data_IF_525437118829
#
_entry.id   IF_525437118829
#
_cell.length_a   1.000
_cell.length_b   1.000
_cell.length_c   1.000
_cell.angle_alpha   90.00
_cell.angle_beta   90.00
_cell.angle_gamma   90.00
#
_symmetry.space_group_name_H-M   'P 1'
#
loop_
_entity.id
_entity.type
_entity.pdbx_description
1 polymer ?
#
# COMPACT_ATOMS: atom_id res chain seq x y z
N UNK A 1 -15.52 6.79 -23.70
CA UNK A 1 -16.49 6.58 -23.12
C UNK A 1 -17.45 5.28 -22.17
N UNK A 2 -17.82 5.56 -21.55
CA UNK A 2 -17.56 4.65 -20.19
C UNK A 2 -19.06 3.76 -20.96
N UNK A 3 -18.58 1.88 -20.86
CA UNK A 3 -20.12 1.45 -21.25
C UNK A 3 -21.18 2.02 -21.09
N UNK A 4 -22.90 1.47 -21.34
CA UNK A 4 -23.76 1.29 -20.80
C UNK A 4 -23.87 1.16 -19.41
N UNK A 5 -23.12 -0.24 -19.25
CA UNK A 5 -23.31 -0.52 -17.80
C UNK A 5 -22.76 -0.57 -17.17
N UNK A 6 -21.39 0.60 -16.86
CA UNK A 6 -20.78 1.38 -16.46
C UNK A 6 -21.26 2.06 -16.13
N UNK A 7 -22.37 2.85 -16.60
CA UNK A 7 -23.54 3.99 -16.17
C UNK A 7 -24.32 3.43 -14.83
N UNK A 8 -24.71 2.62 -15.11
CA UNK A 8 -25.76 1.91 -14.12
C UNK A 8 -25.29 0.97 -13.08
N UNK A 9 -23.69 0.40 -13.26
CA UNK A 9 -23.26 -0.13 -11.77
C UNK A 9 -23.68 0.23 -10.91
N UNK A 10 -24.24 -0.22 -9.70
CA UNK A 10 -24.15 -0.08 -8.13
C UNK A 10 -23.56 -1.47 -7.55
N UNK A 11 -23.41 -1.03 -6.13
CA UNK A 11 -23.11 -2.25 -5.35
C UNK A 11 -24.06 -3.36 -5.34
N UNK A 12 -25.45 -2.91 -5.25
CA UNK A 12 -26.83 -3.84 -5.44
C UNK A 12 -26.77 -4.79 -6.85
N UNK A 13 -26.02 -4.22 -7.87
CA UNK A 13 -26.23 -4.57 -9.16
C UNK A 13 -25.24 -5.91 -9.45
N UNK A 14 -24.19 -5.62 -8.17
CA UNK A 14 -22.71 -6.24 -8.13
C UNK A 14 -23.17 -7.48 -7.60
N UNK A 15 -23.27 -6.95 -6.38
CA UNK A 15 -23.29 -8.05 -4.99
C UNK A 15 -24.60 -8.66 -4.85
N UNK A 16 -25.86 -8.44 -5.47
CA UNK A 16 -27.02 -9.34 -5.11
C UNK A 16 -27.84 -9.54 -6.41
N UNK A 17 -28.27 -10.40 -6.21
CA UNK A 17 -28.98 -12.08 -6.80
C UNK A 17 -30.39 -11.92 -6.36
N UNK A 18 -31.49 -12.26 -7.84
CA UNK A 18 -32.86 -12.51 -7.21
C UNK A 18 -33.59 -13.17 -5.52
N UNK A 19 -32.31 -13.44 -5.26
CA UNK A 19 -32.45 -15.23 -3.87
C UNK A 19 -31.85 -14.19 -2.97
N UNK A 20 -30.67 -13.67 -2.97
CA UNK A 20 -29.86 -12.87 -2.26
C UNK A 20 -29.30 -11.30 -2.21
N UNK A 21 -30.20 -10.74 -0.85
CA UNK A 21 -29.25 -9.31 -0.91
C UNK A 21 -28.54 -9.29 0.00
N UNK A 22 -27.55 -10.00 0.81
CA UNK A 22 -26.65 -10.19 1.65
C UNK A 22 -25.34 -10.33 1.68
N UNK A 23 -23.66 -10.26 2.44
CA UNK A 23 -23.04 -10.82 2.05
C UNK A 23 -22.46 -11.54 4.05
N UNK A 24 -21.88 -12.13 3.79
CA UNK A 24 -21.53 -12.73 5.12
C UNK A 24 -20.59 -12.03 5.88
N UNK A 25 -20.62 -11.90 7.58
CA UNK A 25 -19.52 -11.89 8.11
C UNK A 25 -19.06 -12.69 9.02
N UNK A 26 -18.36 -12.65 10.00
CA UNK A 26 -17.75 -13.32 10.69
C UNK A 26 -18.93 -14.38 11.87
N UNK A 27 -19.01 -15.55 11.56
CA UNK A 27 -20.34 -16.14 12.45
C UNK A 27 -21.48 -16.51 11.76
N UNK A 28 -21.21 -16.30 9.96
CA UNK A 28 -22.05 -16.93 9.35
C UNK A 28 -23.36 -15.58 9.36
N UNK A 29 -23.22 -14.08 10.21
CA UNK A 29 -23.74 -13.26 10.64
C UNK A 29 -24.18 -12.95 8.83
N UNK A 30 -25.70 -12.14 8.24
CA UNK A 30 -26.09 -12.01 6.74
C UNK A 30 -25.98 -10.46 7.42
N UNK A 31 -25.05 -9.93 6.66
CA UNK A 31 -25.07 -8.55 6.58
C UNK A 31 -25.81 -7.82 4.92
N UNK A 32 -27.09 -6.90 5.00
CA UNK A 32 -26.87 -6.51 3.79
C UNK A 32 -26.32 -5.90 2.93
N UNK A 33 -26.33 -6.12 1.80
CA UNK A 33 -25.65 -5.03 0.75
C UNK A 33 -25.76 -3.79 0.91
N UNK A 34 -27.10 -3.58 1.34
CA UNK A 34 -27.17 -2.18 1.40
C UNK A 34 -26.60 -1.25 2.96
N UNK A 35 -26.11 -2.37 3.47
CA UNK A 35 -25.05 -1.31 4.83
C UNK A 35 -23.44 -1.11 4.25
N UNK A 36 -23.78 -1.62 3.09
CA UNK A 36 -22.15 -1.20 2.41
C UNK A 36 -22.11 0.11 0.96
N UNK A 37 -23.23 0.73 1.08
CA UNK A 37 -23.58 1.71 0.32
C UNK A 37 -22.62 2.85 0.92
N UNK A 38 -22.16 3.45 0.08
CA UNK A 38 -21.33 5.04 0.54
C UNK A 38 -19.89 4.21 1.02
N UNK A 39 -19.91 3.32 1.14
CA UNK A 39 -18.55 2.55 1.65
C UNK A 39 -17.84 2.52 0.56
N UNK A 40 -16.20 2.46 0.42
CA UNK A 40 -15.21 2.38 -0.82
C UNK A 40 -15.19 0.48 -0.18
N UNK A 41 -15.31 -0.39 -1.29
CA UNK A 41 -15.85 -1.72 -1.21
C UNK A 41 -14.72 -1.95 -2.00
N UNK A 42 -13.20 -3.08 -1.95
CA UNK A 42 -12.91 -4.12 -2.07
C UNK A 42 -13.43 -5.36 -2.77
N UNK A 43 -13.41 -5.77 -3.76
CA UNK A 43 -14.30 -6.98 -3.85
C UNK A 43 -12.87 -7.78 -4.21
N UNK A 44 -12.18 -9.06 -3.50
CA UNK A 44 -11.37 -9.77 -3.45
C UNK A 44 -11.34 -10.89 -4.03
N UNK A 45 -10.59 -11.05 -4.90
CA UNK A 45 -10.74 -12.46 -5.72
C UNK A 45 -9.76 -13.21 -5.18
N UNK A 46 -9.37 -14.64 -4.72
CA UNK A 46 -8.26 -15.53 -4.25
C UNK A 46 -9.15 -16.39 -3.45
N UNK A 47 -7.93 -17.41 -3.20
CA UNK A 47 -8.47 -19.23 -2.84
C UNK A 47 -7.11 -19.47 -1.51
N UNK A 48 -6.95 -19.99 -1.02
CA UNK A 48 -6.29 -20.52 -0.09
C UNK A 48 -4.93 -21.54 -0.67
N UNK A 49 -5.36 -22.02 -1.75
CA UNK A 49 -4.74 -23.10 -2.48
C UNK A 49 -3.51 -22.90 -3.22
N UNK A 50 -3.31 -21.31 -3.66
CA UNK A 50 -2.99 -19.99 -4.19
C UNK A 50 -1.76 -19.88 -3.50
N UNK A 51 -0.05 -19.95 -3.57
CA UNK A 51 0.43 -19.63 -2.45
C UNK A 51 0.62 -17.51 -3.00
N UNK A 52 0.14 -17.09 -3.96
CA UNK A 52 0.66 -15.65 -4.29
C UNK A 52 -0.46 -14.93 -3.06
N UNK A 53 -1.68 -15.56 -3.20
CA UNK A 53 -2.85 -15.38 -2.82
C UNK A 53 -2.01 -15.12 -0.89
N UNK A 54 -1.79 -15.86 -0.80
CA UNK A 54 -1.16 -16.58 0.91
C UNK A 54 -0.57 -15.53 1.56
N UNK A 55 0.40 -14.79 0.10
CA UNK A 55 1.36 -14.29 0.52
C UNK A 55 0.48 -12.31 0.56
N UNK A 56 -0.32 -12.51 0.14
CA UNK A 56 -1.04 -11.14 -0.27
C UNK A 56 -2.26 -11.33 0.46
N UNK A 57 -2.73 -12.07 1.38
CA UNK A 57 -3.92 -11.57 2.03
C UNK A 57 -3.20 -10.90 3.66
N UNK A 58 -2.31 -11.17 4.42
CA UNK A 58 -1.18 -10.41 5.06
C UNK A 58 -1.25 -9.01 5.26
N UNK A 59 -0.96 -8.60 4.08
CA UNK A 59 -0.64 -7.39 3.74
C UNK A 59 -1.93 -6.48 3.54
N UNK A 60 -2.83 -7.10 2.91
CA UNK A 60 -4.37 -6.73 2.68
C UNK A 60 -5.12 -6.35 4.44
N UNK A 61 -4.72 -7.36 4.59
CA UNK A 61 -5.19 -7.23 6.50
C UNK A 61 -4.92 -5.96 6.89
N UNK A 62 -3.43 -5.91 7.32
CA UNK A 62 -3.08 -4.78 7.41
C UNK A 62 -3.04 -3.75 7.35
N UNK A 63 -3.38 -3.17 5.79
CA UNK A 63 -4.06 -2.35 5.10
C UNK A 63 -5.47 -1.81 5.67
N UNK A 64 -6.20 -3.14 5.66
CA UNK A 64 -7.56 -2.90 6.33
C UNK A 64 -7.77 -2.31 7.22
N UNK A 65 -6.69 -2.92 8.32
CA UNK A 65 -6.77 -2.39 9.89
C UNK A 65 -6.62 -1.23 10.22
N UNK A 66 -5.51 -0.57 9.02
CA UNK A 66 -4.92 0.86 9.07
C UNK A 66 -6.02 1.67 9.18
N UNK A 67 -7.15 1.37 7.94
CA UNK A 67 -8.21 2.40 6.94
C UNK A 67 -9.27 2.38 8.37
N UNK A 68 -9.58 1.00 8.71
CA UNK A 68 -10.40 1.17 9.93
C UNK A 68 -10.14 1.92 11.36
N UNK A 69 -8.49 1.68 11.61
CA UNK A 69 -8.35 2.61 12.76
C UNK A 69 -8.63 4.00 12.61
N UNK A 70 -7.84 4.94 11.04
CA UNK A 70 -8.34 6.16 10.84
C UNK A 70 -9.94 6.26 10.96
N UNK A 71 -10.73 5.54 10.55
CA UNK A 71 -12.40 5.66 10.71
C UNK A 71 -12.68 5.76 9.37
N UNK A 72 -12.05 5.17 8.19
CA UNK A 72 -11.81 5.16 6.64
C UNK A 72 -13.26 4.53 6.46
N UNK A 73 -14.26 4.54 6.02
CA UNK A 73 -15.60 3.74 5.41
C UNK A 73 -15.07 2.78 3.98
N UNK A 74 -14.07 2.41 4.65
CA UNK A 74 -13.79 1.09 3.84
C UNK A 74 -14.15 -0.35 4.45
N UNK A 75 -14.29 -0.87 3.50
CA UNK A 75 -14.99 -2.55 3.68
C UNK A 75 -14.67 -3.80 2.49
N UNK A 76 -14.19 -4.93 2.73
CA UNK A 76 -13.48 -5.95 1.52
C UNK A 76 -14.88 -6.80 1.71
N UNK A 77 -15.30 -7.51 0.08
CA UNK A 77 -15.91 -8.85 0.14
C UNK A 77 -15.23 -9.41 -0.34
N UNK A 78 -14.88 -10.49 0.20
CA UNK A 78 -14.05 -11.82 0.05
C UNK A 78 -14.61 -13.15 -1.13
N UNK A 79 -13.81 -12.91 -2.23
CA UNK A 79 -14.92 -13.52 -3.49
C UNK A 79 -13.83 -14.88 -3.76
N UNK A 80 -14.65 -16.05 -2.89
CA UNK A 80 -13.54 -17.30 -3.48
C UNK A 80 -13.51 -18.04 -4.66
N UNK A 81 -11.82 -18.47 -4.98
CA UNK A 81 -12.10 -19.18 -5.58
C UNK A 81 -11.60 -20.66 -5.38
N UNK A 82 -11.87 -20.95 -3.89
CA UNK A 82 -11.18 -22.22 -2.88
C UNK A 82 -12.17 -23.28 -4.16
N UNK A 83 -12.10 -24.63 -3.41
CA UNK A 83 -12.67 -25.64 -4.30
C UNK A 83 -13.74 -26.42 -3.52
N UNK A 84 -14.05 -26.19 -1.95
CA UNK A 84 -14.97 -26.84 -1.45
C UNK A 84 -15.28 -25.10 0.01
N UNK A 85 -16.36 -26.32 0.49
CA UNK A 85 -16.82 -25.00 1.89
C UNK A 85 -15.79 -25.26 2.87
N UNK A 86 -15.10 -26.29 3.09
CA UNK A 86 -14.08 -25.91 4.05
C UNK A 86 -13.06 -25.23 3.92
N UNK A 87 -12.05 -25.36 2.67
CA UNK A 87 -10.78 -24.23 2.20
C UNK A 87 -11.19 -23.17 2.71
N UNK A 88 -12.67 -22.28 2.17
CA UNK A 88 -12.92 -21.51 2.39
C UNK A 88 -13.27 -20.73 3.75
N UNK A 89 -13.64 -21.78 4.62
CA UNK A 89 -13.74 -21.53 6.02
C UNK A 89 -12.41 -21.18 6.43
N UNK A 90 -11.66 -22.13 6.45
CA UNK A 90 -10.36 -21.93 6.95
C UNK A 90 -9.67 -20.56 6.68
N UNK A 91 -9.61 -20.49 5.65
CA UNK A 91 -8.52 -19.20 4.77
C UNK A 91 -9.64 -18.24 5.17
N UNK A 92 -11.32 -17.65 5.35
CA UNK A 92 -11.74 -16.75 5.43
C UNK A 92 -11.62 -16.62 6.97
N UNK A 93 -11.72 -17.95 8.03
CA UNK A 93 -10.97 -17.34 9.33
C UNK A 93 -10.20 -16.28 9.27
N UNK A 94 -8.76 -16.38 8.77
CA UNK A 94 -8.14 -15.37 8.55
C UNK A 94 -8.11 -13.65 8.25
N UNK A 95 -9.18 -13.31 7.79
CA UNK A 95 -9.64 -11.99 6.81
C UNK A 95 -10.30 -11.39 7.92
N UNK A 96 -10.00 -9.82 8.20
CA UNK A 96 -11.03 -9.57 9.19
C UNK A 96 -11.99 -8.83 8.46
N UNK A 97 -12.67 -9.11 7.17
CA UNK A 97 -13.93 -8.21 6.34
C UNK A 97 -14.92 -9.48 6.08
N UNK A 98 -15.51 -8.66 5.22
CA UNK A 98 -17.36 -9.54 4.82
C UNK A 98 -16.49 -10.81 3.45
N UNK A 99 -17.60 -11.68 3.09
CA UNK A 99 -17.55 -12.77 2.16
C UNK A 99 -18.58 -12.94 1.20
N UNK A 100 -18.55 -13.28 0.20
CA UNK A 100 -19.54 -13.92 -0.56
C UNK A 100 -19.85 -15.21 -0.07
N UNK A 101 -21.19 -15.59 0.17
CA UNK A 101 -21.38 -17.09 0.40
C UNK A 101 -20.29 -17.52 -0.91
N UNK A 102 -20.01 -19.00 -0.32
CA UNK A 102 -19.14 -19.93 -0.68
C UNK A 102 -20.26 -20.96 -2.21
N UNK A 103 -19.71 -20.73 -3.30
CA UNK A 103 -20.56 -21.48 -4.39
C UNK A 103 -21.62 -20.24 -5.02
N UNK A 104 -21.80 -19.39 -3.97
CA UNK A 104 -22.85 -17.76 -4.84
C UNK A 104 -22.54 -17.66 -6.23
N UNK A 105 -23.22 -17.69 -7.60
CA UNK A 105 -23.37 -17.63 -8.76
C UNK A 105 -23.08 -16.32 -8.92
N UNK A 106 -22.84 -15.65 -8.16
CA UNK A 106 -22.73 -13.61 -8.56
C UNK A 106 -20.94 -13.77 -8.50
N UNK A 107 -20.42 -14.67 -7.77
CA UNK A 107 -18.80 -14.87 -7.92
C UNK A 107 -18.53 -15.12 -9.14
N UNK A 108 -19.04 -15.95 -9.60
CA UNK A 108 -18.87 -16.17 -11.28
C UNK A 108 -18.81 -14.60 -12.14
N UNK A 109 -20.23 -14.81 -11.83
CA UNK A 109 -20.34 -13.45 -13.06
C UNK A 109 -20.19 -12.00 -12.80
N UNK A 110 -19.06 -11.69 -11.40
CA UNK A 110 -18.54 -10.54 -11.27
C UNK A 110 -16.81 -11.18 -11.82
N UNK A 111 -16.46 -12.36 -11.81
CA UNK A 111 -15.05 -12.71 -12.36
C UNK A 111 -15.50 -12.69 -13.88
N UNK A 112 -16.25 -12.35 -14.48
CA UNK A 112 -16.24 -12.29 -16.18
C UNK A 112 -16.37 -11.21 -16.30
N UNK A 113 -17.85 -10.57 -15.38
CA UNK A 113 -17.74 -8.86 -16.01
C UNK A 113 -16.25 -8.03 -15.44
N UNK A 114 -15.63 -8.72 -14.61
CA UNK A 114 -14.24 -7.47 -14.47
C UNK A 114 -13.08 -8.59 -15.00
N UNK A 115 -13.36 -9.13 -15.97
CA UNK A 115 -12.47 -10.09 -16.75
C UNK A 115 -10.95 -10.58 -15.61
N UNK A 116 -11.47 -10.89 -14.82
CA UNK A 116 -10.58 -11.75 -14.01
C UNK A 116 -9.84 -12.93 -14.63
N UNK A 117 -8.69 -12.37 -15.01
CA UNK A 117 -7.79 -13.90 -15.43
C UNK A 117 -6.59 -14.20 -14.77
N UNK A 118 -6.90 -13.62 -13.52
CA UNK A 118 -5.62 -14.57 -12.51
C UNK A 118 -5.99 -14.18 -11.03
N UNK A 119 -6.02 -14.89 -9.77
CA UNK A 119 -5.75 -14.02 -8.41
C UNK A 119 -4.22 -14.03 -7.76
N UNK A 120 -4.16 -13.60 -6.92
CA UNK A 120 -4.98 -12.46 -6.23
C UNK A 120 -5.33 -11.27 -7.16
N UNK A 121 -6.77 -10.78 -7.20
CA UNK A 121 -7.37 -9.76 -7.60
C UNK A 121 -8.16 -8.62 -6.65
N UNK A 122 -8.11 -7.73 -6.67
CA UNK A 122 -8.81 -6.91 -5.63
C UNK A 122 -9.37 -5.60 -6.66
N UNK A 123 -10.48 -5.74 -7.33
CA UNK A 123 -11.37 -4.29 -7.78
C UNK A 123 -11.83 -3.63 -6.33
N UNK A 124 -11.54 -2.29 -6.89
CA UNK A 124 -12.26 -1.46 -5.55
C UNK A 124 -13.11 -0.95 -6.35
N UNK A 125 -14.41 -0.58 -5.55
CA UNK A 125 -15.65 -0.08 -6.00
C UNK A 125 -15.82 1.34 -5.02
N UNK A 126 -15.63 2.58 -5.47
CA UNK A 126 -16.39 3.70 -4.89
C UNK A 126 -17.48 3.76 -3.64
N UNK A 127 -17.86 4.95 -3.39
CA UNK A 127 -19.00 4.69 -2.34
C UNK A 127 -20.09 4.99 -3.36
N UNK A 128 -20.09 5.61 -4.72
CA UNK A 128 -21.39 5.76 -5.41
C UNK A 128 -21.51 4.10 -6.22
N UNK A 129 -20.91 3.32 -5.55
CA UNK A 129 -21.36 2.07 -6.19
C UNK A 129 -20.48 1.68 -7.79
N UNK A 130 -19.55 2.63 -7.94
CA UNK A 130 -18.53 2.98 -9.42
C UNK A 130 -17.32 2.28 -9.12
N UNK A 131 -16.64 1.56 -10.17
CA UNK A 131 -15.55 1.39 -9.87
C UNK A 131 -14.52 2.17 -10.20
N UNK A 132 -13.87 1.98 -9.05
CA UNK A 132 -12.59 3.14 -9.18
C UNK A 132 -11.47 2.70 -9.86
N UNK A 133 -11.40 1.14 -9.79
CA UNK A 133 -10.02 0.82 -9.88
C UNK A 133 -10.13 -1.08 -9.95
N UNK A 134 -9.48 -1.41 -11.18
CA UNK A 134 -9.45 -2.82 -11.63
C UNK A 134 -8.12 -3.43 -10.93
N UNK A 135 -7.00 -2.43 -10.74
CA UNK A 135 -5.53 -2.48 -10.27
C UNK A 135 -5.31 -3.01 -8.81
N UNK A 136 -6.39 -2.53 -7.74
CA UNK A 136 -5.94 -2.57 -6.82
C UNK A 136 -4.87 -3.42 -5.66
N UNK A 137 -4.95 -4.73 -6.43
CA UNK A 137 -3.85 -5.38 -5.51
C UNK A 137 -2.78 -5.00 -5.66
N UNK A 138 -2.39 -4.32 -7.14
CA UNK A 138 -0.92 -3.69 -6.94
C UNK A 138 -1.06 -2.21 -6.41
N UNK A 139 -1.91 -1.68 -6.15
CA UNK A 139 -2.43 -0.06 -6.13
C UNK A 139 -1.94 -0.35 -3.95
N UNK A 140 -2.29 -1.49 -3.69
CA UNK A 140 -2.27 -1.88 -1.90
C UNK A 140 -0.96 -2.22 -1.70
N UNK A 141 -0.50 -3.18 -2.73
CA UNK A 141 1.02 -3.74 -2.44
C UNK A 141 1.81 -2.98 -2.66
N UNK A 142 1.82 -1.70 -3.49
CA UNK A 142 3.04 -0.16 -3.69
C UNK A 142 2.73 0.99 -2.79
N UNK A 143 1.49 1.20 -1.94
CA UNK A 143 1.52 1.88 -1.29
C UNK A 143 0.13 2.06 -0.22
N UNK A 144 0.16 0.93 0.22
CA UNK A 144 -0.24 0.55 1.49
C UNK A 144 -1.84 1.30 1.48
N UNK A 145 -1.71 1.54 2.82
CA UNK A 145 -3.04 2.54 3.14
C UNK A 145 -3.50 4.14 2.88
N UNK A 146 -2.05 4.25 2.18
CA UNK A 146 -1.43 5.65 1.81
C UNK A 146 -2.70 5.90 0.10
N UNK A 147 -2.88 4.88 -0.36
CA UNK A 147 -3.66 4.98 -1.44
C UNK A 147 -4.94 5.20 -1.35
N UNK A 148 -5.68 4.98 -0.37
CA UNK A 148 -6.68 5.05 0.33
C UNK A 148 -7.46 6.88 -0.21
N UNK A 149 -8.42 6.75 -0.81
CA UNK A 149 -9.57 5.73 -1.47
C UNK A 149 -9.12 5.13 -2.89
N UNK A 150 -8.10 5.24 -3.34
CA UNK A 150 -7.43 4.15 -4.37
C UNK A 150 -7.30 4.72 -5.71
N UNK A 151 -8.13 5.99 -5.61
CA UNK A 151 -8.31 6.94 -7.14
C UNK A 151 -7.24 6.89 -7.98
N UNK A 152 -7.04 7.65 -9.11
CA UNK A 152 -6.25 7.31 -10.35
C UNK A 152 -5.55 8.64 -9.81
N UNK A 153 -6.47 9.49 -9.12
CA UNK A 153 -5.85 11.08 -9.36
C UNK A 153 -4.84 10.98 -7.75
N UNK A 154 -5.24 9.77 -6.71
CA UNK A 154 -4.05 9.73 -5.42
C UNK A 154 -3.44 8.94 -5.94
N UNK A 155 -3.53 7.76 -6.73
CA UNK A 155 -2.10 7.14 -6.93
C UNK A 155 -1.30 7.82 -7.59
N UNK A 156 -1.95 9.17 -8.68
CA UNK A 156 -1.04 10.02 -9.18
C UNK A 156 -0.18 10.63 -8.57
N UNK A 157 -0.67 11.26 -7.70
CA UNK A 157 -0.12 12.32 -6.44
C UNK A 157 1.13 11.21 -5.67
N UNK A 158 0.64 9.98 -4.95
CA UNK A 158 1.80 9.08 -4.43
C UNK A 158 3.24 8.71 -5.35
N UNK A 159 2.62 8.62 -7.12
CA UNK A 159 3.91 8.06 -7.62
C UNK A 159 4.37 9.58 -7.77
N UNK A 160 3.82 10.74 -8.32
CA UNK A 160 5.32 11.60 -8.15
C UNK A 160 5.95 12.25 -6.64
N UNK A 161 5.43 11.73 -5.70
CA UNK A 161 6.14 11.36 -4.25
C UNK A 161 7.35 10.73 -4.50
N UNK A 162 7.18 9.61 -5.20
CA UNK A 162 7.83 8.53 -5.57
C UNK A 162 9.12 8.88 -6.19
N UNK A 163 8.65 9.43 -7.50
CA UNK A 163 9.56 10.22 -8.14
C UNK A 163 10.45 11.46 -7.77
N UNK A 164 10.19 12.07 -7.51
CA UNK A 164 10.78 13.25 -6.34
C UNK A 164 11.95 12.70 -5.57
N UNK A 165 11.14 11.63 -4.60
CA UNK A 165 12.16 10.65 -3.77
C UNK A 165 13.17 10.12 -4.52
N UNK A 166 13.02 9.51 -5.75
CA UNK A 166 13.91 9.25 -6.59
C UNK A 166 15.16 9.69 -7.58
N UNK A 167 14.53 10.91 -7.23
CA UNK A 167 15.58 11.99 -7.92
C UNK A 167 17.04 12.25 -6.65
N UNK A 168 16.08 12.26 -5.61
CA UNK A 168 17.69 12.21 -4.75
C UNK A 168 18.20 11.62 -4.01
N UNK A 169 18.01 9.88 -4.92
CA UNK A 169 18.31 8.49 -4.72
C UNK A 169 20.08 8.44 -5.34
N UNK A 170 20.68 7.50 -4.75
CA UNK A 170 21.83 7.24 -5.74
C UNK A 170 21.35 6.40 -6.86
N UNK A 171 22.02 6.18 -7.72
CA UNK A 171 22.05 5.28 -9.16
C UNK A 171 22.70 4.37 -8.59
N UNK A 172 23.34 4.13 -8.58
CA UNK A 172 24.14 3.33 -7.54
C UNK A 172 24.68 3.44 -6.22
N UNK A 173 24.60 2.54 -5.63
CA UNK A 173 25.81 2.57 -4.24
C UNK A 173 26.68 1.10 -3.83
N UNK A 174 27.80 1.33 -2.92
CA UNK A 174 28.03 0.38 -2.17
C UNK A 174 27.42 0.08 -0.88
N UNK A 175 27.20 -1.22 -0.62
CA UNK A 175 26.41 -1.56 0.41
C UNK A 175 27.24 -2.10 1.66
N UNK A 176 27.48 -1.98 2.92
CA UNK A 176 27.96 -3.11 3.44
C UNK A 176 27.96 -4.61 3.76
N UNK A 177 27.04 -4.89 3.42
CA UNK A 177 25.91 -6.26 3.50
C UNK A 177 26.53 -7.08 2.13
N UNK A 178 27.20 -6.37 0.99
CA UNK A 178 27.29 -6.71 -0.01
C UNK A 178 28.85 -6.05 -0.99
N UNK A 179 29.66 -7.04 -1.43
CA UNK A 179 30.83 -6.37 -2.44
C UNK A 179 30.69 -5.99 -3.28
N UNK A 180 29.26 -6.01 -3.81
CA UNK A 180 29.51 -5.71 -5.66
C UNK A 180 28.37 -4.02 -5.33
N UNK A 181 28.55 -3.28 -6.19
CA UNK A 181 27.65 -2.13 -6.31
C UNK A 181 26.21 -2.61 -6.69
N UNK A 182 25.42 -1.95 -6.02
CA UNK A 182 23.84 -1.99 -6.14
C UNK A 182 23.21 -1.07 -6.70
N UNK A 183 22.99 -1.52 -7.87
CA UNK A 183 22.05 -0.10 -9.04
C UNK A 183 20.59 -0.10 -8.50
N UNK A 184 20.00 0.85 -8.73
CA UNK A 184 18.52 1.63 -8.29
C UNK A 184 17.94 0.46 -8.92
N UNK A 185 16.96 -0.41 -9.12
CA UNK A 185 16.30 -0.87 -10.35
C UNK A 185 15.12 -0.96 -9.55
N UNK A 186 14.35 -1.19 -10.39
CA UNK A 186 12.46 -1.85 -10.63
C UNK A 186 12.37 -3.00 -10.53
N UNK A 187 11.95 -3.50 -9.54
CA UNK A 187 11.42 -5.19 -9.52
C UNK A 187 10.29 -5.60 -8.98
N UNK A 188 9.46 -6.56 -9.65
CA UNK A 188 8.06 -7.11 -9.48
C UNK A 188 8.08 -7.47 -8.11
N UNK A 189 9.05 -8.31 -7.46
CA UNK A 189 9.15 -9.24 -6.55
C UNK A 189 10.45 -9.36 -6.37
N UNK A 190 11.00 -8.96 -5.05
CA UNK A 190 12.31 -9.57 -4.32
C UNK A 190 12.18 -9.85 -3.28
N UNK A 191 13.58 -10.20 -2.33
CA UNK A 191 13.80 -11.03 -0.94
C UNK A 191 14.78 -9.25 -0.85
N UNK A 192 14.94 -8.96 0.66
CA UNK A 192 15.77 -7.69 0.88
C UNK A 192 16.86 -8.52 1.87
N UNK A 193 18.00 -8.80 0.87
CA UNK A 193 19.83 -9.35 2.01
C UNK A 193 19.26 -8.59 3.20
N UNK A 194 18.64 -7.51 3.40
CA UNK A 194 19.12 -6.96 4.78
C UNK A 194 18.26 -6.82 5.88
N UNK A 195 16.82 -6.76 5.46
CA UNK A 195 16.22 -7.62 6.71
C UNK A 195 15.35 -8.74 6.43
N UNK A 196 15.20 -9.51 5.43
CA UNK A 196 14.88 -10.85 5.05
C UNK A 196 13.38 -10.20 4.55
N UNK A 197 12.72 -9.49 4.44
CA UNK A 197 11.31 -9.03 4.29
C UNK A 197 11.20 -8.82 2.90
N UNK A 198 10.18 -9.31 2.45
CA UNK A 198 9.96 -9.36 0.90
C UNK A 198 9.70 -7.89 0.64
N UNK A 199 10.02 -7.64 -1.08
CA UNK A 199 10.00 -5.93 -1.65
C UNK A 199 9.06 -5.96 -2.90
N UNK A 200 8.78 -5.02 -3.39
CA UNK A 200 8.21 -4.80 -4.57
C UNK A 200 8.28 -3.34 -4.78
N UNK A 201 8.62 -3.13 -6.29
CA UNK A 201 8.81 -1.91 -6.35
C UNK A 201 10.62 -1.29 -6.46
N UNK A 202 10.80 -0.27 -6.26
CA UNK A 202 12.15 -0.01 -5.99
C UNK A 202 13.18 -0.89 -4.74
N UNK A 203 14.31 -0.90 -5.70
CA UNK A 203 14.77 -1.94 -4.90
C UNK A 203 16.73 -1.67 -5.49
N UNK A 204 17.70 -1.53 -4.60
CA UNK A 204 18.94 -1.70 -4.91
C UNK A 204 19.59 -2.98 -5.03
N UNK A 205 19.46 -3.22 -6.36
CA UNK A 205 20.19 -4.48 -7.17
C UNK A 205 21.55 -4.89 -7.30
N UNK A 206 22.34 -5.71 -6.96
CA UNK A 206 23.33 -6.77 -8.14
C UNK A 206 22.90 -7.10 -8.93
N UNK A 207 23.26 -6.97 -9.66
CA UNK A 207 23.17 -7.66 -11.10
C UNK A 207 23.54 -9.10 -11.35
N UNK A 208 24.84 -8.86 -10.77
CA UNK A 208 25.77 -10.40 -10.58
C UNK A 208 25.51 -11.36 -9.51
N UNK A 209 24.72 -10.95 -8.61
CA UNK A 209 24.51 -11.47 -7.63
C UNK A 209 22.77 -11.95 -7.30
N UNK A 210 22.13 -11.14 -8.06
CA UNK A 210 21.08 -11.23 -7.65
C UNK A 210 20.50 -10.90 -6.54
N UNK A 211 21.30 -10.08 -6.03
CA UNK A 211 21.11 -9.76 -4.25
C UNK A 211 20.04 -8.53 -4.32
N UNK A 212 19.13 -8.19 -3.84
CA UNK A 212 18.61 -6.80 -3.49
C UNK A 212 18.52 -6.53 -2.36
N UNK A 213 18.29 -4.84 -2.01
CA UNK A 213 18.12 -4.46 -0.99
C UNK A 213 16.75 -3.26 -1.00
N UNK A 214 15.98 -3.42 -0.13
CA UNK A 214 14.94 -2.25 0.04
C UNK A 214 15.53 -0.79 0.20
N UNK A 215 15.02 0.19 -0.36
CA UNK A 215 15.65 1.36 -0.65
C UNK A 215 15.89 2.02 0.86
N UNK A 216 15.37 1.84 1.92
CA UNK A 216 14.86 1.89 3.25
C UNK A 216 15.86 1.31 3.92
N UNK A 217 16.79 -0.14 3.49
CA UNK A 217 17.32 -0.70 3.89
C UNK A 217 19.18 -0.47 3.54
N UNK A 218 19.04 -0.13 2.37
CA UNK A 218 20.13 0.39 1.65
C UNK A 218 20.96 1.86 2.27
N UNK A 219 19.54 2.85 2.28
CA UNK A 219 19.78 3.99 2.63
C UNK A 219 19.84 4.75 4.11
N UNK A 220 19.46 3.71 4.97
CA UNK A 220 19.42 4.23 6.50
C UNK A 220 20.80 4.85 7.07
N UNK A 221 21.56 3.94 6.57
CA UNK A 221 23.73 4.56 6.89
C UNK A 221 23.50 6.00 6.10
N UNK A 222 23.02 6.16 5.29
CA UNK A 222 23.66 7.56 4.49
C UNK A 222 22.83 9.00 5.37
N UNK A 223 21.52 8.49 5.29
CA UNK A 223 20.98 9.50 5.92
C UNK A 223 21.30 10.46 7.21
N UNK A 224 21.31 9.02 8.26
CA UNK A 224 22.36 9.63 9.41
C UNK A 224 23.64 10.12 9.30
N UNK A 225 24.50 10.27 8.35
CA UNK A 225 25.83 10.52 7.92
C UNK A 225 25.25 12.52 6.73
N UNK A 226 24.09 12.16 6.44
CA UNK A 226 23.67 13.24 5.92
C UNK A 226 23.25 14.79 6.70
N UNK A 227 22.14 13.89 7.67
CA UNK A 227 21.65 14.80 9.08
C UNK A 227 22.84 15.26 9.87
N UNK A 228 23.51 14.62 10.21
CA UNK A 228 24.83 14.50 11.31
C UNK A 228 26.12 16.16 10.41
N UNK A 229 25.89 16.13 9.13
CA UNK A 229 26.82 16.98 8.33
C UNK A 229 26.26 18.17 8.15
N UNK A 230 24.77 18.27 8.21
CA UNK A 230 23.85 19.50 7.75
C UNK A 230 24.09 20.07 9.61
N UNK A 231 23.96 19.42 11.00
CA UNK A 231 23.61 19.80 11.80
C UNK A 231 24.97 20.68 12.24
N UNK A 232 26.89 20.00 11.86
CA UNK A 232 27.80 20.64 11.80
C UNK A 232 28.04 22.03 10.55
N UNK A 233 26.82 21.86 9.82
CA UNK A 233 27.13 22.73 9.02
C UNK A 233 26.15 24.33 9.47
N UNK A 234 25.52 23.84 10.27
CA UNK A 234 24.98 25.20 10.87
C UNK A 234 25.36 25.18 12.42
N UNK A 235 25.89 24.52 12.92
CA UNK A 235 27.23 25.54 14.34
C UNK A 235 28.03 25.44 13.62
N UNK A 236 28.50 25.65 12.67
CA UNK A 236 29.62 26.43 11.87
C UNK A 236 29.37 27.94 11.09
N UNK A 237 28.44 28.27 11.48
CA UNK A 237 27.53 29.45 10.81
C UNK A 237 27.38 30.06 12.44
N UNK A 238 27.78 30.16 13.43
CA UNK A 238 27.66 30.92 14.73
C UNK A 238 28.70 30.78 15.58
N UNK A 239 29.80 30.70 15.04
CA UNK A 239 31.34 31.25 15.92
C UNK A 239 31.48 32.90 15.02
N UNK A 240 30.72 33.81 14.86
CA UNK A 240 31.45 35.31 15.39
C UNK A 240 30.47 35.96 16.49
N UNK A 241 31.13 35.62 17.33
CA UNK A 241 31.09 36.74 18.38
C UNK A 241 31.06 36.47 19.98
N UNK A 242 32.80 36.09 20.54
CA UNK A 242 32.61 36.07 22.19
C UNK A 242 33.88 37.50 22.02
N UNK A 243 33.91 38.64 21.77
CA UNK A 243 34.92 39.88 21.91
C UNK A 243 33.80 40.46 23.02
N UNK A 244 34.43 40.85 24.54
CA UNK A 244 33.56 40.94 25.53
C UNK A 244 33.09 42.54 25.40
N UNK A 245 31.65 42.40 25.57
CA UNK A 245 31.21 44.35 25.52
C UNK A 245 31.70 45.67 25.73
N UNK A 246 32.42 46.40 25.36
CA UNK A 246 32.41 47.67 25.67
C UNK A 246 31.08 48.90 25.81
N UNK A 247 30.49 49.09 27.06
CA UNK A 247 29.52 50.22 26.91
C UNK A 247 30.68 51.20 26.92
N UNK A 248 30.03 52.67 26.49
CA UNK A 248 30.23 53.44 26.26
C UNK A 248 28.71 54.86 26.79
N UNK A 249 29.52 55.51 27.65
CA UNK A 249 28.60 56.25 27.73
C UNK A 249 29.18 58.04 27.75
N UNK A 250 29.22 58.55 26.30
CA UNK A 250 29.84 60.03 26.19
C UNK A 250 31.01 59.20 25.17
N UNK A 251 32.37 60.10 25.77
CA UNK A 251 33.94 60.19 25.42
C UNK A 251 34.61 58.90 26.07
N UNK A 252 34.04 57.76 27.31
CA UNK A 252 34.66 57.29 28.08
C UNK A 252 34.19 55.44 27.57
N UNK A 253 35.23 55.54 27.25
CA UNK A 253 34.15 53.29 26.93
C UNK A 253 35.10 52.63 28.36
N UNK A 254 34.32 51.77 28.45
CA UNK A 254 34.99 50.91 29.50
C UNK A 254 34.36 48.69 29.45
N UNK A 255 35.37 48.30 29.30
CA UNK A 255 34.97 46.66 29.19
C UNK A 255 33.91 46.26 30.28
N UNK A 256 32.89 45.34 30.03
CA UNK A 256 31.86 44.58 30.96
C UNK A 256 32.76 43.00 31.01
#
# INVERSE_FOLDING_TARGET
>A
MATTDEQNQSLKSLLCSEERDFVVGKNEDKVPVSELTGKTVGLYFSAHWFPPCRAFTPKLAQVYTELKEKGEAFEIVFLSSDRDQRAFMEYYATMPWLALPFGDKVNKDLSQYFNVKGIPTLVIIGPDGKTVATGGRNIVALHGAKAYPFTEARVAELQKEIEEKIKKWPKELKHRLHNHSLALTQRKSYNCGGCQGGGSGWSFLCKECDFDLHPDCALKEQESEMNEKQEQADDSSNNENKTGGIVCDGEVCRRV
#
